data_IF_181905398548
#
_entry.id   IF_181905398548
#
_cell.length_a   1.000
_cell.length_b   1.000
_cell.length_c   1.000
_cell.angle_alpha   90.00
_cell.angle_beta   90.00
_cell.angle_gamma   90.00
#
_symmetry.space_group_name_H-M   'P 1'
#
loop_
_entity.id
_entity.type
_entity.pdbx_description
1 polymer ?
#
# COMPACT_ATOMS: atom_id res chain seq x y z
N UNK A 1 22.85 34.38 22.87
CA UNK A 1 21.73 33.00 22.09
C UNK A 1 20.55 33.45 22.75
N UNK A 2 19.59 34.34 22.00
CA UNK A 2 18.90 34.70 23.75
C UNK A 2 17.17 34.92 22.99
N UNK A 3 16.23 34.61 24.33
CA UNK A 3 15.11 34.74 24.38
C UNK A 3 13.82 35.18 23.18
N UNK A 4 14.71 35.98 22.06
CA UNK A 4 13.90 35.74 21.02
C UNK A 4 13.62 34.96 19.92
N UNK A 5 14.80 33.84 20.43
CA UNK A 5 14.33 32.29 19.68
C UNK A 5 13.67 31.34 20.09
N UNK A 6 13.17 31.69 21.55
CA UNK A 6 12.00 31.17 22.20
C UNK A 6 10.63 31.88 21.83
N UNK A 7 10.32 33.17 21.86
CA UNK A 7 9.54 34.32 21.42
C UNK A 7 8.70 33.72 20.10
N UNK A 8 9.69 33.74 19.56
CA UNK A 8 9.74 33.17 17.66
C UNK A 8 8.92 31.71 17.23
N UNK A 9 9.73 30.38 18.23
CA UNK A 9 8.84 29.46 18.49
C UNK A 9 7.50 29.41 18.99
N UNK A 10 7.44 29.99 19.82
CA UNK A 10 5.85 29.81 20.93
C UNK A 10 5.05 31.23 19.85
N UNK A 11 5.09 32.16 19.41
CA UNK A 11 4.69 32.84 18.71
C UNK A 11 3.92 31.69 17.15
N UNK A 12 5.35 31.06 16.50
CA UNK A 12 4.95 30.35 15.62
C UNK A 12 3.84 29.29 15.88
N UNK A 13 3.84 28.54 16.70
CA UNK A 13 3.25 27.43 17.21
C UNK A 13 1.86 28.16 17.77
N UNK A 14 1.70 28.99 18.44
CA UNK A 14 0.46 29.93 18.66
C UNK A 14 -0.54 30.11 17.35
N UNK A 15 0.43 30.39 16.19
CA UNK A 15 -0.65 30.78 14.77
C UNK A 15 -0.73 29.71 14.45
N UNK A 16 -0.50 28.41 14.28
CA UNK A 16 -0.70 27.14 13.87
C UNK A 16 -1.87 26.66 14.44
N UNK A 17 -1.99 26.85 15.98
CA UNK A 17 -3.01 26.40 16.79
C UNK A 17 -4.11 27.20 16.13
N UNK A 18 -4.13 28.66 16.67
CA UNK A 18 -5.07 29.36 15.78
C UNK A 18 -5.49 29.19 14.41
N UNK A 19 -4.75 29.05 13.22
CA UNK A 19 -5.05 28.62 12.25
C UNK A 19 -5.61 27.45 12.23
N UNK A 20 -5.17 26.23 12.60
CA UNK A 20 -6.47 24.94 12.85
C UNK A 20 -7.60 24.88 13.52
N UNK A 21 -7.56 25.91 14.43
CA UNK A 21 -9.30 26.28 14.82
C UNK A 21 -9.54 27.21 13.98
N UNK A 22 -9.44 27.96 13.44
CA UNK A 22 -10.09 28.62 12.08
C UNK A 22 -10.82 28.00 11.16
N UNK A 23 -9.80 26.63 10.68
CA UNK A 23 -10.59 26.06 10.30
C UNK A 23 -11.15 25.00 10.14
N UNK A 24 -11.57 24.56 11.52
CA UNK A 24 -12.24 23.62 12.01
C UNK A 24 -13.09 24.30 12.35
N UNK A 25 -13.03 25.21 12.87
CA UNK A 25 -14.82 26.29 13.12
C UNK A 25 -15.64 26.84 11.53
N UNK A 26 -14.60 27.28 11.13
CA UNK A 26 -14.73 26.90 9.25
C UNK A 26 -15.69 26.30 8.27
N UNK A 27 -15.17 24.27 8.59
CA UNK A 27 -15.52 23.66 8.43
C UNK A 27 -16.65 23.25 8.91
N UNK A 28 -17.17 23.39 9.94
CA UNK A 28 -18.02 23.35 11.32
C UNK A 28 -19.32 24.36 11.09
N UNK A 29 -19.26 25.51 10.18
CA UNK A 29 -20.44 26.31 9.87
C UNK A 29 -20.27 26.47 8.38
N UNK A 30 -19.98 25.70 7.69
CA UNK A 30 -20.20 25.54 6.54
C UNK A 30 -21.11 24.27 6.74
N UNK A 31 -20.66 23.27 7.32
CA UNK A 31 -21.71 22.00 7.67
C UNK A 31 -23.06 22.34 7.98
N UNK A 32 -23.66 23.67 8.34
CA UNK A 32 -24.59 23.74 9.12
C UNK A 32 -25.95 24.58 8.43
N UNK A 33 -24.93 25.39 7.34
CA UNK A 33 -25.41 26.88 6.65
C UNK A 33 -25.76 26.66 5.52
N UNK A 34 -24.72 25.65 5.08
CA UNK A 34 -25.19 24.75 3.24
C UNK A 34 -24.36 26.57 2.62
N UNK A 35 -23.54 27.51 3.40
CA UNK A 35 -22.88 28.71 2.29
C UNK A 35 -21.90 28.50 1.80
N UNK A 36 -21.62 28.19 0.38
CA UNK A 36 -20.54 28.00 -0.65
C UNK A 36 -19.31 29.05 -0.31
N UNK A 37 -18.11 28.42 -0.08
CA UNK A 37 -16.73 29.13 -0.57
C UNK A 37 -16.45 30.35 -0.48
N UNK A 38 -17.44 31.50 -0.31
CA UNK A 38 -17.35 32.86 -0.01
C UNK A 38 -16.41 33.07 1.96
N UNK A 39 -17.41 32.17 2.81
CA UNK A 39 -16.56 32.85 3.78
C UNK A 39 -14.95 32.17 4.62
N UNK A 40 -14.53 31.21 3.88
CA UNK A 40 -13.22 30.33 3.59
C UNK A 40 -12.23 31.59 2.57
N UNK A 41 -13.05 32.29 1.86
CA UNK A 41 -11.82 33.34 0.84
C UNK A 41 -11.66 34.61 2.18
N UNK A 42 -12.95 34.89 2.68
CA UNK A 42 -12.84 36.15 3.57
C UNK A 42 -11.58 35.82 4.49
N UNK A 43 -12.59 34.66 5.60
CA UNK A 43 -11.21 34.58 6.41
C UNK A 43 -10.15 34.30 6.11
N UNK A 44 -9.39 34.06 4.98
CA UNK A 44 -7.82 33.83 4.50
C UNK A 44 -7.94 35.51 3.88
N UNK A 45 -8.47 36.22 3.35
CA UNK A 45 -8.23 37.72 2.97
C UNK A 45 -7.98 38.47 4.19
N UNK A 46 -8.97 38.23 4.81
CA UNK A 46 -9.11 38.89 6.35
C UNK A 46 -7.20 38.49 7.05
N UNK A 47 -6.97 37.19 7.22
CA UNK A 47 -5.74 36.59 7.68
C UNK A 47 -4.49 37.40 6.84
N UNK A 48 -4.58 37.35 5.39
CA UNK A 48 -3.48 38.40 4.98
C UNK A 48 -3.43 39.57 4.91
N UNK A 49 -4.81 40.18 5.00
CA UNK A 49 -4.60 41.85 5.90
C UNK A 49 -4.14 42.35 7.21
N UNK A 50 -3.95 41.39 8.24
CA UNK A 50 -3.66 40.96 9.23
C UNK A 50 -2.26 40.92 9.01
N UNK A 51 -1.69 40.03 8.21
CA UNK A 51 -0.22 39.72 7.98
C UNK A 51 0.82 40.97 7.38
N UNK A 52 -0.13 41.72 5.88
CA UNK A 52 0.51 42.84 5.89
C UNK A 52 0.90 44.14 6.47
N UNK A 53 -0.34 44.04 7.55
CA UNK A 53 -0.20 45.74 8.65
C UNK A 53 0.91 45.22 9.68
N UNK A 54 1.26 44.00 9.78
CA UNK A 54 2.36 43.29 10.88
C UNK A 54 3.92 43.60 9.80
N UNK A 55 4.54 43.88 9.81
CA UNK A 55 5.67 44.02 9.20
C UNK A 55 7.16 43.65 10.06
N UNK A 56 7.52 43.13 10.18
CA UNK A 56 8.86 42.40 10.04
C UNK A 56 9.15 41.00 9.63
N UNK A 57 8.24 40.34 8.84
CA UNK A 57 9.20 39.09 8.76
C UNK A 57 9.80 38.98 7.21
N UNK A 58 11.14 38.89 6.89
CA UNK A 58 11.48 38.57 5.56
C UNK A 58 11.07 37.26 4.84
N UNK A 59 10.24 37.52 4.00
CA UNK A 59 9.70 35.64 3.72
C UNK A 59 8.91 35.88 2.63
N UNK A 60 9.44 35.87 1.59
CA UNK A 60 8.94 36.50 -0.03
C UNK A 60 9.57 34.77 -0.35
N UNK A 61 10.59 34.69 0.04
CA UNK A 61 10.93 33.19 -0.85
C UNK A 61 10.46 31.63 -0.39
N UNK A 62 9.82 31.72 1.21
CA UNK A 62 9.17 31.04 1.54
C UNK A 62 8.00 30.68 1.31
N UNK A 63 7.23 31.92 1.38
CA UNK A 63 5.62 32.04 0.90
C UNK A 63 5.92 31.58 -0.75
N UNK A 64 6.56 32.02 -1.51
CA UNK A 64 6.77 31.76 -2.61
C UNK A 64 7.03 30.59 -3.37
N UNK A 65 7.80 29.54 -2.42
CA UNK A 65 8.11 28.18 -2.59
C UNK A 65 7.06 27.63 -1.83
N UNK A 66 6.24 27.23 -0.79
CA UNK A 66 4.77 27.10 -0.43
C UNK A 66 4.27 26.83 -1.40
N UNK A 67 3.83 28.18 -1.75
CA UNK A 67 2.61 28.69 -2.66
C UNK A 67 3.12 27.66 -4.17
N UNK A 68 4.29 27.40 -4.43
CA UNK A 68 4.22 26.61 -5.82
C UNK A 68 4.07 25.15 -5.56
N UNK A 69 4.54 25.12 -4.21
CA UNK A 69 4.12 23.63 -3.99
C UNK A 69 3.09 23.36 -3.88
N UNK A 70 2.39 24.34 -2.45
CA UNK A 70 0.52 24.00 -2.62
C UNK A 70 0.08 23.59 -4.11
N UNK A 71 0.27 24.95 -5.03
CA UNK A 71 -0.05 25.14 -6.40
C UNK A 71 0.02 23.44 -6.97
N UNK A 72 1.01 23.20 -7.22
CA UNK A 72 1.70 21.92 -7.72
C UNK A 72 0.84 20.91 -7.18
N UNK A 73 0.76 20.79 -5.43
CA UNK A 73 -0.21 19.65 -5.00
C UNK A 73 -1.85 20.13 -5.48
N UNK A 74 -2.48 21.29 -5.52
CA UNK A 74 -3.69 21.66 -6.31
C UNK A 74 -3.91 21.28 -7.91
N UNK A 75 -3.09 21.14 -8.51
CA UNK A 75 -2.78 20.88 -9.38
C UNK A 75 -3.11 19.26 -10.28
N UNK A 76 -2.20 18.65 -9.25
CA UNK A 76 -2.49 17.23 -9.04
C UNK A 76 -3.39 16.67 -8.58
N UNK A 77 -4.41 17.59 -7.59
CA UNK A 77 -5.47 16.98 -7.09
C UNK A 77 -6.49 17.63 -7.38
N UNK A 78 -6.48 18.22 -8.48
CA UNK A 78 -7.37 18.78 -9.88
C UNK A 78 -7.02 18.33 -11.09
N UNK A 79 -6.02 17.03 -11.47
CA UNK A 79 -6.21 16.68 -12.73
C UNK A 79 -6.84 15.42 -12.51
N UNK A 80 -7.63 15.08 -11.41
CA UNK A 80 -8.20 13.54 -11.38
C UNK A 80 -9.47 13.96 -12.14
N UNK A 81 -9.69 13.23 -12.89
CA UNK A 81 -10.53 13.00 -14.24
C UNK A 81 -11.16 12.20 -13.96
N UNK A 82 -12.79 11.84 -14.08
CA UNK A 82 -13.28 10.76 -14.72
C UNK A 82 -12.97 10.97 -16.06
N UNK A 83 -12.42 9.57 -16.69
CA UNK A 83 -12.06 8.99 -17.78
C UNK A 83 -12.92 7.75 -18.19
N UNK A 84 -13.69 7.80 -18.97
CA UNK A 84 -14.42 6.63 -19.83
C UNK A 84 -12.95 6.32 -20.61
N UNK A 85 -12.46 5.26 -20.23
CA UNK A 85 -11.50 4.20 -20.94
C UNK A 85 -12.47 3.29 -21.63
N UNK A 86 -12.22 3.87 -23.17
CA UNK A 86 -13.06 2.82 -24.17
C UNK A 86 -11.91 2.06 -24.61
N UNK A 87 -11.20 0.68 -23.43
CA UNK A 87 -10.49 -0.01 -23.87
C UNK A 87 -11.31 -1.31 -24.07
N UNK A 88 -12.27 -1.63 -24.54
CA UNK A 88 -12.55 -3.17 -24.52
C UNK A 88 -11.82 -4.10 -25.29
N UNK A 89 -10.64 -4.20 -25.58
CA UNK A 89 -9.95 -5.39 -25.85
C UNK A 89 -9.25 -5.89 -24.83
N UNK A 90 -8.64 -5.21 -23.91
CA UNK A 90 -7.81 -5.64 -22.91
C UNK A 90 -8.43 -6.76 -22.04
N UNK A 91 -10.13 -6.24 -21.92
CA UNK A 91 -10.91 -6.76 -20.96
C UNK A 91 -11.41 -8.41 -21.14
N UNK A 92 -10.98 -9.10 -22.32
CA UNK A 92 -11.04 -10.25 -22.37
C UNK A 92 -10.45 -11.62 -23.05
N UNK A 93 -8.68 -11.14 -22.39
CA UNK A 93 -7.76 -12.33 -22.14
C UNK A 93 -7.75 -12.22 -20.59
N UNK A 94 -7.76 -11.79 -19.31
CA UNK A 94 -7.24 -12.00 -18.27
C UNK A 94 -7.87 -13.36 -17.21
N UNK A 95 -9.15 -13.62 -17.64
CA UNK A 95 -9.99 -14.38 -17.89
C UNK A 95 -9.85 -16.19 -18.07
N UNK A 96 -8.56 -16.32 -18.34
CA UNK A 96 -8.66 -18.08 -18.83
C UNK A 96 -7.60 -18.32 -17.98
N UNK A 97 -6.48 -18.18 -17.29
CA UNK A 97 -5.51 -19.13 -16.16
C UNK A 97 -6.94 -19.17 -15.31
N UNK A 98 -6.63 -20.38 -14.44
CA UNK A 98 -7.44 -20.75 -13.31
C UNK A 98 -6.21 -20.38 -11.55
N UNK A 99 -7.33 -19.32 -11.51
CA UNK A 99 -6.47 -18.67 -10.19
C UNK A 99 -6.57 -19.56 -9.48
N UNK A 100 -5.23 -20.12 -8.31
CA UNK A 100 -5.12 -20.95 -7.73
C UNK A 100 -4.96 -19.86 -6.50
N UNK A 101 -5.46 -20.08 -4.97
CA UNK A 101 -5.66 -19.36 -4.18
C UNK A 101 -5.63 -20.00 -2.38
N UNK A 102 -4.61 -19.80 -1.58
CA UNK A 102 -4.89 -19.82 -0.34
C UNK A 102 -5.67 -19.64 0.54
N UNK A 103 -6.63 -20.64 0.91
CA UNK A 103 -8.29 -19.95 1.51
C UNK A 103 -8.07 -21.05 2.97
N UNK A 104 -8.65 -19.81 3.99
CA UNK A 104 -8.94 -20.09 5.36
C UNK A 104 -10.09 -19.72 5.95
N UNK A 105 -10.55 -21.09 6.00
CA UNK A 105 -12.17 -20.96 6.40
C UNK A 105 -12.10 -21.10 7.90
N UNK A 106 -10.99 -21.49 8.83
CA UNK A 106 -11.65 -21.89 10.12
C UNK A 106 -9.75 -21.03 10.61
N UNK A 107 -9.90 -19.40 10.52
CA UNK A 107 -9.22 -18.65 10.92
C UNK A 107 -9.81 -17.47 11.96
N UNK A 108 -9.31 -17.20 13.24
CA UNK A 108 -9.95 -16.72 14.30
C UNK A 108 -8.99 -15.04 13.86
N UNK A 109 -10.68 -14.25 13.19
CA UNK A 109 -10.81 -12.94 13.06
C UNK A 109 -9.54 -11.72 13.80
N UNK A 110 -9.68 -12.02 15.12
CA UNK A 110 -8.80 -11.19 15.85
C UNK A 110 -7.29 -11.29 15.53
N UNK A 111 -6.77 -12.67 15.42
CA UNK A 111 -5.70 -13.28 15.17
C UNK A 111 -4.87 -12.26 14.09
N UNK A 112 -3.78 -11.97 14.13
CA UNK A 112 -2.95 -12.17 12.86
C UNK A 112 -2.25 -13.69 12.81
N UNK A 113 -2.80 -14.08 11.46
CA UNK A 113 -1.87 -15.42 11.34
C UNK A 113 -0.56 -15.60 11.26
N UNK A 114 -0.10 -15.54 13.06
CA UNK A 114 0.57 -16.18 13.64
C UNK A 114 1.66 -16.85 12.60
N UNK A 115 2.63 -16.59 11.81
CA UNK A 115 3.83 -17.06 11.03
C UNK A 115 3.73 -18.58 11.15
N UNK A 116 3.76 -18.94 9.76
CA UNK A 116 4.46 -20.74 9.71
C UNK A 116 2.97 -21.88 10.17
N UNK A 117 2.01 -21.38 10.98
CA UNK A 117 1.07 -22.31 11.18
C UNK A 117 -0.21 -22.71 9.91
N UNK A 118 0.49 -23.15 8.93
CA UNK A 118 0.00 -23.93 7.78
C UNK A 118 -1.51 -24.32 8.12
N UNK A 119 -1.51 -24.66 8.99
CA UNK A 119 -2.99 -25.62 9.81
C UNK A 119 -4.35 -25.06 8.89
N UNK A 120 -4.71 -25.74 8.06
CA UNK A 120 -6.31 -25.61 7.85
C UNK A 120 -6.00 -24.51 6.24
N UNK A 121 -4.82 -24.36 5.79
CA UNK A 121 -5.20 -23.80 4.56
C UNK A 121 -4.93 -24.89 3.23
N UNK A 122 -6.62 -24.12 2.60
CA UNK A 122 -7.03 -24.73 1.13
C UNK A 122 -6.35 -24.81 0.19
N UNK A 123 -5.61 -25.15 -0.47
CA UNK A 123 -5.64 -24.82 -1.62
C UNK A 123 -6.59 -25.04 -2.69
N UNK A 124 -6.96 -24.03 -3.52
CA UNK A 124 -8.41 -24.12 -4.40
C UNK A 124 -8.50 -23.06 -5.70
N UNK A 125 -9.04 -23.32 -6.40
CA UNK A 125 -9.53 -22.32 -7.44
C UNK A 125 -10.70 -21.83 -7.11
N UNK A 126 -10.24 -20.08 -7.08
CA UNK A 126 -11.42 -18.89 -6.84
C UNK A 126 -12.46 -18.89 -7.88
N UNK A 127 -13.25 -18.91 -7.65
CA UNK A 127 -14.37 -18.91 -8.36
C UNK A 127 -14.65 -17.24 -8.50
N UNK A 128 -15.54 -16.69 -9.19
CA UNK A 128 -15.87 -15.75 -9.67
C UNK A 128 -17.29 -15.05 -9.31
N UNK A 129 -17.89 -14.60 -8.90
CA UNK A 129 -19.04 -14.28 -8.41
C UNK A 129 -19.99 -13.16 -9.20
N UNK A 130 -21.56 -13.68 -9.43
CA UNK A 130 -22.05 -12.46 -10.27
C UNK A 130 -22.95 -12.01 -8.96
N UNK A 131 -23.31 -10.59 -9.21
CA UNK A 131 -23.86 -9.52 -8.32
C UNK A 131 -25.51 -10.02 -8.34
N UNK A 132 -26.44 -9.78 -7.55
CA UNK A 132 -27.85 -10.59 -7.57
C UNK A 132 -28.33 -9.31 -8.04
N UNK A 133 -27.62 -8.12 -7.86
CA UNK A 133 -28.54 -6.60 -7.86
C UNK A 133 -27.25 -5.73 -8.07
N UNK A 134 -27.38 -4.46 -8.65
CA UNK A 134 -26.32 -3.26 -8.51
C UNK A 134 -25.84 -2.63 -7.31
N UNK A 135 -24.99 -3.41 -6.62
CA UNK A 135 -24.21 -2.98 -5.35
C UNK A 135 -23.18 -1.67 -5.87
N UNK A 136 -23.33 -0.94 -4.36
CA UNK A 136 -22.39 0.12 -4.47
C UNK A 136 -20.92 -0.01 -3.42
N UNK A 137 -20.15 0.01 -4.05
CA UNK A 137 -18.73 -0.48 -2.85
C UNK A 137 -18.07 0.66 -2.62
N UNK A 138 -18.43 1.10 -1.36
CA UNK A 138 -17.18 1.56 -0.82
C UNK A 138 -15.72 1.13 -0.68
N UNK A 139 -14.18 2.05 -0.81
CA UNK A 139 -13.21 1.55 -1.19
C UNK A 139 -12.06 2.90 -0.44
N UNK A 140 -11.35 2.10 0.71
CA UNK A 140 -10.29 2.92 1.35
C UNK A 140 -9.46 2.70 0.92
N UNK A 141 -8.14 3.32 0.49
CA UNK A 141 -6.94 2.69 0.45
C UNK A 141 -6.06 3.55 0.47
N UNK A 142 -4.61 3.36 1.22
CA UNK A 142 -4.13 4.69 2.15
C UNK A 142 -3.64 5.61 0.92
N UNK A 143 -3.07 5.54 0.08
CA UNK A 143 -2.41 6.75 -0.87
C UNK A 143 -2.03 6.06 -2.30
N UNK A 144 -2.02 6.59 -3.00
CA UNK A 144 -1.50 6.91 -4.49
C UNK A 144 -0.02 7.36 -4.68
N UNK A 145 0.64 7.33 -3.74
CA UNK A 145 2.50 7.77 -4.12
C UNK A 145 3.56 6.54 -4.35
N UNK A 146 2.53 5.73 -4.34
CA UNK A 146 3.69 4.50 -4.73
C UNK A 146 2.45 3.57 -6.25
N UNK A 147 3.74 2.87 -6.76
CA UNK A 147 3.11 2.13 -8.10
C UNK A 147 2.35 1.00 -7.27
N UNK A 148 2.33 0.59 -6.00
CA UNK A 148 1.90 -0.57 -5.36
C UNK A 148 0.57 -0.41 -5.39
N UNK A 149 0.34 0.73 -4.83
CA UNK A 149 -1.53 1.38 -4.45
C UNK A 149 -2.52 1.72 -6.16
N UNK A 150 -1.22 2.08 -6.56
CA UNK A 150 -1.96 2.43 -8.35
C UNK A 150 -2.66 1.31 -9.10
N UNK A 151 -1.61 0.07 -8.98
CA UNK A 151 -1.96 -1.33 -9.34
C UNK A 151 -3.36 -1.45 -8.42
N UNK A 152 -3.81 -1.40 -7.66
CA UNK A 152 -4.78 -1.86 -6.77
C UNK A 152 -5.59 -1.06 -6.89
N UNK A 153 -5.42 0.08 -7.56
CA UNK A 153 -6.87 1.20 -7.62
C UNK A 153 -7.09 0.63 -9.44
N UNK A 154 -6.68 -0.12 -10.25
CA UNK A 154 -6.21 -0.30 -11.85
C UNK A 154 -7.20 -1.61 -11.18
N UNK A 155 -6.92 -2.67 -10.63
CA UNK A 155 -7.44 -3.96 -10.27
C UNK A 155 -8.79 -3.76 -9.47
N UNK A 156 -8.96 -2.77 -8.79
CA UNK A 156 -10.42 -2.47 -8.23
C UNK A 156 -11.52 -2.05 -9.59
N UNK A 157 -11.00 -1.14 -10.31
CA UNK A 157 -11.77 -0.23 -11.28
C UNK A 157 -12.17 -1.37 -12.40
N UNK A 158 -10.95 -1.75 -13.04
CA UNK A 158 -11.08 -2.60 -13.77
C UNK A 158 -12.49 -3.91 -13.88
N UNK A 159 -11.89 -4.46 -12.47
CA UNK A 159 -12.77 -5.71 -12.42
C UNK A 159 -14.09 -5.09 -11.68
N UNK A 160 -14.64 -4.09 -10.97
CA UNK A 160 -15.77 -3.49 -10.66
C UNK A 160 -16.67 -3.22 -12.00
N UNK A 161 -16.11 -2.87 -13.31
CA UNK A 161 -16.35 -2.75 -14.42
C UNK A 161 -16.82 -4.29 -15.08
N UNK A 162 -16.09 -5.28 -15.39
CA UNK A 162 -16.08 -6.56 -15.54
C UNK A 162 -17.71 -7.07 -14.66
N UNK A 163 -17.53 -7.04 -12.86
CA UNK A 163 -18.58 -7.44 -12.30
C UNK A 163 -20.15 -6.63 -12.29
N UNK A 164 -20.30 -5.49 -12.99
CA UNK A 164 -21.43 -4.26 -13.04
C UNK A 164 -21.45 -3.92 -11.67
N UNK A 165 -20.78 -3.36 -10.42
CA UNK A 165 -20.88 -2.71 -9.51
C UNK A 165 -20.09 -1.54 -9.91
N UNK A 166 -20.86 -0.70 -8.41
CA UNK A 166 -20.38 0.68 -8.60
C UNK A 166 -19.52 0.61 -7.71
N UNK A 167 -18.27 1.84 -7.58
CA UNK A 167 -17.33 2.00 -6.60
C UNK A 167 -17.03 3.48 -6.60
N UNK A 168 -16.81 4.34 -5.33
CA UNK A 168 -16.58 4.99 -4.46
C UNK A 168 -15.47 4.92 -3.46
N UNK A 169 -14.47 4.92 -4.36
CA UNK A 169 -13.18 5.28 -3.68
C UNK A 169 -12.28 6.65 -3.22
N UNK A 170 -12.20 6.55 -2.17
CA UNK A 170 -11.10 7.18 -1.28
C UNK A 170 -9.51 7.05 -0.61
N UNK A 171 -8.83 7.59 -0.97
CA UNK A 171 -7.19 7.38 -0.73
C UNK A 171 -7.01 8.75 0.35
N UNK A 172 -6.00 8.41 1.22
CA UNK A 172 -5.40 9.49 2.66
C UNK A 172 -4.48 10.10 1.84
N UNK A 173 -3.86 10.14 0.91
CA UNK A 173 -2.91 10.91 1.12
C UNK A 173 -1.37 10.62 1.22
N UNK A 174 -0.92 9.50 2.04
CA UNK A 174 -0.29 9.16 2.76
C UNK A 174 -0.14 7.85 3.89
N UNK A 175 1.14 7.36 3.99
CA UNK A 175 1.18 6.63 5.54
C UNK A 175 1.09 7.34 7.09
N UNK A 176 0.95 8.55 6.85
CA UNK A 176 1.14 9.17 8.28
C UNK A 176 -0.40 9.23 8.81
N UNK A 177 -1.63 9.73 7.56
CA UNK A 177 -2.39 10.68 7.47
C UNK A 177 -3.86 9.43 8.14
N UNK A 178 -4.02 8.82 9.52
CA UNK A 178 -4.76 8.10 10.33
C UNK A 178 -5.59 8.91 9.96
N UNK A 179 -5.69 10.48 10.75
CA UNK A 179 -7.16 10.67 11.14
C UNK A 179 -7.57 10.82 10.01
N UNK A 180 -7.28 11.22 8.76
CA UNK A 180 -7.71 12.02 7.61
C UNK A 180 -8.33 10.23 6.98
N UNK A 181 -7.87 9.19 7.33
CA UNK A 181 -8.42 7.63 6.55
C UNK A 181 -9.74 7.36 7.50
N UNK A 182 -9.60 7.49 8.90
CA UNK A 182 -10.78 7.30 10.07
C UNK A 182 -12.05 8.44 9.52
N UNK A 183 -11.38 9.55 9.31
CA UNK A 183 -12.54 10.34 8.69
C UNK A 183 -13.37 9.94 7.29
N UNK A 184 -12.28 9.26 6.38
CA UNK A 184 -12.73 8.96 5.00
C UNK A 184 -13.73 7.25 5.17
N UNK A 185 -13.12 6.83 5.99
CA UNK A 185 -13.91 5.49 6.67
C UNK A 185 -15.27 5.84 7.20
N UNK A 186 -15.66 6.67 7.95
CA UNK A 186 -16.89 6.94 8.58
C UNK A 186 -17.88 7.74 7.31
N UNK A 187 -17.15 8.70 6.46
CA UNK A 187 -17.93 9.27 5.53
C UNK A 187 -18.31 8.05 4.56
N UNK A 188 -17.65 6.88 3.87
CA UNK A 188 -18.30 5.62 2.82
C UNK A 188 -18.91 5.39 4.10
N UNK A 189 -19.09 5.01 5.64
CA UNK A 189 -20.01 4.24 6.50
C UNK A 189 -21.23 4.99 6.70
N UNK A 190 -21.23 6.16 6.69
CA UNK A 190 -22.46 7.10 6.48
C UNK A 190 -23.10 7.25 5.26
N UNK A 191 -22.56 6.57 4.43
CA UNK A 191 -23.24 7.02 2.72
C UNK A 191 -24.50 6.10 2.72
N UNK A 192 -25.70 5.95 2.78
CA UNK A 192 -26.81 5.10 2.86
C UNK A 192 -26.57 4.44 0.92
N UNK A 193 -25.95 5.01 -0.04
CA UNK A 193 -25.83 4.12 -1.07
C UNK A 193 -24.78 3.04 -1.49
N UNK A 194 -23.72 3.36 -0.10
CA UNK A 194 -22.92 2.35 -0.15
C UNK A 194 -23.45 1.01 0.05
N UNK A 195 -23.54 -0.58 -0.08
CA UNK A 195 -24.09 -1.70 0.72
C UNK A 195 -22.78 -2.47 1.45
N UNK A 196 -21.90 -1.97 0.90
CA UNK A 196 -20.26 -2.73 2.03
C UNK A 196 -19.14 -1.94 1.52
N UNK A 197 -17.85 -2.22 1.97
CA UNK A 197 -17.20 -1.93 2.13
C UNK A 197 -15.81 -2.59 1.77
N UNK A 198 -14.70 -2.31 1.43
CA UNK A 198 -13.39 -3.01 0.84
C UNK A 198 -11.90 -1.94 1.97
N UNK A 199 -11.09 -2.32 2.80
CA UNK A 199 -10.62 -1.62 2.88
C UNK A 199 -9.41 -2.14 3.42
N UNK A 200 -8.21 -1.31 2.70
CA UNK A 200 -6.94 -1.58 3.12
C UNK A 200 -6.47 -0.55 4.03
N UNK A 201 -6.05 -0.85 5.67
CA UNK A 201 -5.98 -0.09 6.57
C UNK A 201 -4.23 0.55 6.79
N UNK A 202 -4.19 1.81 7.40
CA UNK A 202 -2.84 2.08 7.78
C UNK A 202 -2.52 1.39 8.83
N UNK A 203 -3.13 0.79 9.74
CA UNK A 203 -2.92 0.34 10.96
C UNK A 203 -3.57 -1.00 11.35
N UNK A 204 -3.69 -2.19 11.73
CA UNK A 204 -4.13 -3.20 12.05
C UNK A 204 -4.78 -3.25 13.04
N UNK A 205 -5.11 -2.72 14.32
CA UNK A 205 -5.64 -2.40 15.47
C UNK A 205 -6.41 -0.92 16.26
N UNK A 206 -6.25 -0.39 15.03
CA UNK A 206 -6.47 1.36 15.26
C UNK A 206 -7.74 1.70 15.23
N UNK A 207 -8.48 0.97 14.01
CA UNK A 207 -9.79 0.78 13.41
C UNK A 207 -10.70 -0.55 13.48
N UNK A 208 -10.00 -1.38 14.95
CA UNK A 208 -11.44 -2.27 15.15
C UNK A 208 -12.49 -2.24 15.73
N UNK A 209 -12.75 -0.77 16.94
CA UNK A 209 -13.90 -0.05 16.98
C UNK A 209 -14.22 0.10 16.31
N UNK A 210 -13.94 0.95 15.28
CA UNK A 210 -14.80 1.29 14.28
C UNK A 210 -14.91 0.53 13.08
N UNK A 211 -14.60 -0.50 13.19
CA UNK A 211 -15.08 -1.96 12.19
C UNK A 211 -16.22 -2.53 12.54
N UNK A 212 -16.00 -2.55 14.35
CA UNK A 212 -16.99 -3.23 14.74
C UNK A 212 -18.55 -2.26 15.00
N UNK A 213 -18.31 -0.92 14.91
CA UNK A 213 -19.60 -0.27 14.64
C UNK A 213 -20.13 -0.38 13.70
N UNK A 214 -19.19 -0.23 11.88
CA UNK A 214 -20.18 0.18 11.40
C UNK A 214 -20.24 -1.55 10.60
N UNK A 215 -19.76 -2.94 11.30
CA UNK A 215 -20.57 -4.03 10.88
C UNK A 215 -21.74 -4.19 11.34
N UNK A 216 -22.23 -3.89 12.78
CA UNK A 216 -23.02 -3.86 13.64
C UNK A 216 -24.53 -2.85 13.07
N UNK A 217 -23.81 -2.02 11.87
CA UNK A 217 -25.12 -1.30 11.37
C UNK A 217 -24.48 -1.67 9.85
N UNK A 218 -24.83 -2.95 9.74
CA UNK A 218 -25.43 -4.19 8.29
C UNK A 218 -24.35 -3.27 7.56
N UNK A 219 -23.03 -2.86 7.50
CA UNK A 219 -22.32 -2.43 6.46
C UNK A 219 -21.17 -4.03 6.78
N UNK A 220 -21.07 -4.61 6.07
CA UNK A 220 -19.56 -5.27 5.80
C UNK A 220 -18.81 -4.83 5.36
N UNK A 221 -17.32 -5.27 5.93
CA UNK A 221 -15.91 -5.08 5.75
C UNK A 221 -14.95 -6.20 5.53
N UNK A 222 -14.42 -5.56 4.28
CA UNK A 222 -13.53 -6.87 3.46
C UNK A 222 -12.08 -6.22 4.10
N UNK A 223 -11.17 -6.71 4.93
CA UNK A 223 -9.87 -6.48 4.72
C UNK A 223 -9.34 -6.38 3.10
N UNK A 224 -8.43 -5.48 2.73
CA UNK A 224 -7.92 -6.08 1.84
C UNK A 224 -6.12 -5.54 1.92
N UNK A 225 -5.28 -6.40 1.54
CA UNK A 225 -4.01 -6.45 1.40
C UNK A 225 -3.51 -6.05 2.64
N UNK A 226 -3.73 -5.32 3.33
CA UNK A 226 -3.17 -4.78 5.17
C UNK A 226 -4.32 -5.35 5.98
N UNK A 227 -4.23 -6.09 6.60
CA UNK A 227 -4.50 -7.01 7.94
C UNK A 227 -5.33 -5.88 8.58
N UNK A 228 -6.38 -6.39 9.02
CA UNK A 228 -7.12 -5.78 10.01
C UNK A 228 -7.92 -6.82 11.20
N UNK A 229 -7.43 -6.67 12.23
CA UNK A 229 -7.45 -7.38 13.47
C UNK A 229 -8.85 -7.06 14.41
N UNK A 230 -9.78 -6.90 13.71
CA UNK A 230 -11.30 -6.56 14.10
C UNK A 230 -11.70 -8.05 14.33
N UNK A 231 -12.54 -8.20 15.50
CA UNK A 231 -12.68 -9.40 15.72
C UNK A 231 -14.09 -9.76 14.66
N UNK A 232 -14.66 -8.50 14.24
CA UNK A 232 -16.20 -7.95 13.26
C UNK A 232 -15.88 -7.77 11.90
N UNK A 233 -13.96 -8.14 11.38
CA UNK A 233 -14.12 -7.92 10.22
C UNK A 233 -14.65 -8.91 8.99
N UNK A 234 -15.84 -8.65 8.37
CA UNK A 234 -16.05 -9.75 7.35
C UNK A 234 -15.79 -10.80 6.73
N UNK A 235 -14.56 -10.36 5.72
CA UNK A 235 -13.50 -11.50 5.48
C UNK A 235 -12.60 -10.32 4.96
N UNK A 236 -11.03 -11.15 4.78
CA UNK A 236 -10.02 -10.78 4.45
C UNK A 236 -9.34 -10.99 2.86
N UNK A 237 -8.89 -10.63 2.04
CA UNK A 237 -8.27 -10.67 1.12
C UNK A 237 -6.87 -10.33 1.10
N UNK A 238 -6.07 -11.19 1.66
CA UNK A 238 -4.59 -10.57 2.19
C UNK A 238 -3.56 -11.85 2.13
N UNK A 239 -2.47 -11.48 1.79
CA UNK A 239 -1.23 -12.20 1.35
C UNK A 239 -0.59 -12.05 2.67
N UNK A 240 0.59 -13.42 2.86
CA UNK A 240 1.21 -13.49 4.28
C UNK A 240 2.22 -12.69 3.79
N UNK A 241 3.05 -11.33 4.66
CA UNK A 241 4.22 -11.09 4.27
C UNK A 241 5.45 -12.08 4.80
N UNK A 242 4.92 -12.67 5.81
CA UNK A 242 6.18 -13.99 6.39
C UNK A 242 6.29 -14.79 4.55
N UNK A 243 5.12 -15.12 4.23
CA UNK A 243 5.49 -16.30 3.01
C UNK A 243 6.11 -15.38 1.84
N UNK A 244 6.29 -14.18 1.77
CA UNK A 244 6.64 -13.32 0.79
C UNK A 244 8.39 -13.31 1.37
N UNK A 245 8.71 -12.91 2.23
CA UNK A 245 9.84 -13.33 2.73
C UNK A 245 10.67 -14.61 2.94
N UNK A 246 9.76 -15.80 3.05
CA UNK A 246 10.13 -17.23 3.28
C UNK A 246 10.63 -17.35 1.53
N UNK A 247 9.42 -16.80 0.51
CA UNK A 247 9.79 -17.14 -0.78
C UNK A 247 11.06 -16.65 -1.54
N UNK A 248 11.14 -15.00 -0.85
CA UNK A 248 13.08 -14.51 -1.21
C UNK A 248 13.96 -15.23 -0.44
N UNK A 249 13.66 -15.55 0.51
CA UNK A 249 15.03 -16.58 1.30
C UNK A 249 14.82 -17.80 0.85
N UNK A 250 14.17 -18.61 0.24
CA UNK A 250 14.07 -19.91 -0.93
C UNK A 250 14.64 -19.68 -1.80
N UNK A 251 14.53 -17.92 -2.54
CA UNK A 251 15.28 -18.07 -3.77
C UNK A 251 16.64 -17.81 -3.52
N UNK A 252 17.10 -17.26 -2.45
CA UNK A 252 18.42 -16.47 -2.15
C UNK A 252 19.61 -18.27 -1.82
N UNK A 253 18.90 -18.76 -1.09
CA UNK A 253 19.59 -19.99 -0.47
C UNK A 253 19.68 -20.93 -1.73
N UNK A 254 19.00 -21.05 -2.60
CA UNK A 254 18.66 -21.69 -4.09
C UNK A 254 19.93 -21.21 -4.74
N UNK A 255 20.25 -20.02 -5.68
CA UNK A 255 20.77 -19.82 -5.80
C UNK A 255 22.47 -19.33 -5.61
N UNK A 256 22.76 -19.42 -4.26
CA UNK A 256 24.12 -19.07 -3.22
C UNK A 256 24.08 -20.52 -4.12
N UNK A 257 23.77 -21.70 -4.56
CA UNK A 257 24.41 -23.30 -4.73
C UNK A 257 25.03 -23.85 -3.61
N UNK A 258 24.95 -23.31 -1.79
CA UNK A 258 25.37 -23.93 -0.59
C UNK A 258 26.70 -22.99 -0.80
N UNK A 259 27.15 -22.10 -1.53
CA UNK A 259 28.06 -21.18 -1.14
C UNK A 259 27.97 -20.36 0.32
N UNK A 260 28.95 -20.10 0.86
CA UNK A 260 28.97 -18.88 1.81
C UNK A 260 28.77 -18.08 1.67
N UNK A 261 27.84 -17.00 2.11
CA UNK A 261 27.34 -15.58 1.56
C UNK A 261 27.10 -14.61 3.13
N UNK A 262 27.16 -13.24 2.89
CA UNK A 262 26.91 -12.57 3.19
C UNK A 262 25.74 -11.67 3.23
N UNK A 263 24.76 -11.63 3.46
CA UNK A 263 23.42 -10.48 3.20
C UNK A 263 23.60 -9.67 4.24
N UNK A 264 22.91 -8.56 3.44
CA UNK A 264 22.17 -6.49 3.54
C UNK A 264 21.02 -6.90 3.36
N UNK A 265 20.51 -6.51 4.68
CA UNK A 265 19.10 -6.70 4.95
C UNK A 265 18.67 -5.70 5.15
N UNK A 266 17.19 -4.86 3.92
CA UNK A 266 16.91 -3.77 4.55
C UNK A 266 14.89 -4.10 4.07
N UNK A 267 14.80 -3.88 5.53
CA UNK A 267 13.23 -4.96 5.20
C UNK A 267 12.24 -3.38 5.56
N UNK A 268 12.04 -2.58 5.28
CA UNK A 268 11.62 -1.31 5.71
C UNK A 268 11.23 -0.72 6.82
N UNK A 269 9.84 -0.20 7.24
CA UNK A 269 10.09 0.44 8.47
C UNK A 269 9.63 -0.84 9.97
N UNK A 270 10.19 -0.47 10.81
CA UNK A 270 10.19 -1.25 11.79
C UNK A 270 8.73 -1.48 12.33
N UNK A 271 7.84 -0.67 12.61
CA UNK A 271 6.71 -0.34 13.10
C UNK A 271 5.25 -0.89 12.40
N UNK A 272 5.76 -1.35 11.10
CA UNK A 272 4.46 -1.55 10.10
C UNK A 272 3.90 -2.90 9.68
N UNK A 273 4.28 -3.51 10.96
CA UNK A 273 4.39 -4.99 10.92
C UNK A 273 4.84 -5.90 9.60
N UNK A 274 4.57 -5.36 8.64
CA UNK A 274 4.96 -6.28 7.47
C UNK A 274 6.28 -6.53 7.22
N UNK A 275 7.15 -5.84 7.30
CA UNK A 275 8.42 -5.48 7.60
C UNK A 275 9.30 -6.45 8.28
N UNK A 276 8.68 -6.60 9.68
CA UNK A 276 9.17 -7.53 10.47
C UNK A 276 8.71 -8.68 10.00
N UNK A 277 7.57 -9.55 9.60
CA UNK A 277 6.98 -10.35 9.27
C UNK A 277 8.04 -11.29 7.64
N UNK A 278 8.44 -10.35 7.10
CA UNK A 278 9.19 -10.67 5.91
C UNK A 278 10.24 -11.44 6.36
N UNK A 279 11.02 -10.51 7.33
CA UNK A 279 12.89 -10.98 7.89
C UNK A 279 12.47 -11.82 8.62
N UNK A 280 11.10 -12.06 9.32
CA UNK A 280 11.12 -13.14 9.82
C UNK A 280 11.31 -15.01 9.26
N UNK A 281 10.08 -14.45 8.06
CA UNK A 281 10.09 -15.24 6.72
C UNK A 281 11.59 -15.58 6.35
N UNK A 282 11.89 -14.59 5.77
CA UNK A 282 13.25 -14.80 5.22
C UNK A 282 14.10 -15.69 5.85
N UNK A 283 14.07 -15.28 7.26
CA UNK A 283 15.54 -16.12 8.46
C UNK A 283 15.24 -17.24 8.78
N UNK A 284 13.62 -17.58 8.33
CA UNK A 284 13.29 -19.18 8.38
C UNK A 284 13.36 -20.09 7.10
N UNK A 285 13.17 -19.27 6.05
CA UNK A 285 13.83 -19.86 4.80
C UNK A 285 15.44 -20.69 4.60
N UNK A 286 15.69 -19.26 5.38
CA UNK A 286 17.46 -19.53 5.27
C UNK A 286 18.09 -20.76 6.26
N UNK A 287 17.22 -20.43 7.61
CA UNK A 287 17.63 -21.50 8.56
C UNK A 287 17.32 -23.16 8.57
N UNK A 288 15.65 -23.18 7.71
CA UNK A 288 15.68 -24.46 7.07
C UNK A 288 16.24 -24.96 5.77
N UNK A 289 15.80 -24.29 4.92
CA UNK A 289 17.20 -25.16 3.73
C UNK A 289 18.55 -24.87 3.48
N UNK A 290 18.98 -24.42 4.11
CA UNK A 290 20.25 -23.99 3.90
C UNK A 290 21.10 -25.42 4.68
N UNK A 291 22.15 -25.92 3.15
CA UNK A 291 23.17 -27.06 3.51
C UNK A 291 23.80 -26.87 4.96
N UNK A 292 23.72 -28.13 5.82
CA UNK A 292 24.58 -28.35 6.75
C UNK A 292 25.51 -27.82 7.47
N UNK A 293 26.48 -27.19 6.14
CA UNK A 293 28.37 -26.93 6.41
C UNK A 293 28.17 -25.19 5.73
N UNK A 294 26.93 -24.86 5.42
CA UNK A 294 26.91 -23.62 5.06
C UNK A 294 26.45 -22.29 5.97
N UNK A 295 27.52 -21.41 5.55
CA UNK A 295 27.16 -20.13 6.39
C UNK A 295 26.82 -19.02 5.38
N UNK A 296 25.32 -18.87 6.07
CA UNK A 296 24.88 -17.76 5.48
C UNK A 296 24.49 -17.17 6.53
N UNK A 297 25.17 -15.89 6.87
CA UNK A 297 25.58 -14.49 7.63
C UNK A 297 24.56 -13.36 7.16
N UNK A 298 23.46 -12.98 7.69
CA UNK A 298 22.61 -11.98 7.42
C UNK A 298 22.55 -11.07 8.89
N UNK A 299 23.04 -10.02 8.11
CA UNK A 299 23.43 -8.66 8.90
C UNK A 299 22.30 -8.14 9.65
N UNK A 300 22.51 -7.40 10.65
CA UNK A 300 21.52 -6.86 11.28
C UNK A 300 20.33 -5.75 10.40
N UNK A 301 19.07 -5.76 10.55
CA UNK A 301 18.43 -5.54 9.30
C UNK A 301 18.52 -4.18 9.85
N UNK A 302 18.71 -3.21 8.46
CA UNK A 302 18.54 -1.89 8.13
C UNK A 302 17.27 -0.99 8.21
N UNK A 303 16.66 -1.07 9.01
CA UNK A 303 15.01 -0.32 9.08
C UNK A 303 14.83 1.10 8.83
N UNK A 304 14.27 1.28 7.59
CA UNK A 304 14.01 2.75 7.46
C UNK A 304 12.59 2.92 6.69
N UNK A 305 12.12 3.66 6.34
CA UNK A 305 10.73 4.79 5.67
C UNK A 305 11.30 4.06 4.32
N UNK A 306 10.18 4.02 3.79
CA UNK A 306 9.79 3.40 2.37
C UNK A 306 10.02 4.46 1.37
N UNK A 307 10.55 5.76 1.85
CA UNK A 307 10.53 6.90 0.90
C UNK A 307 11.92 6.82 0.14
N UNK A 308 12.17 7.07 -1.07
CA UNK A 308 13.37 6.61 -1.74
C UNK A 308 14.78 7.89 -1.56
N UNK A 309 14.43 9.06 -1.06
CA UNK A 309 15.74 9.93 -0.34
C UNK A 309 15.66 8.95 1.30
N UNK A 310 15.16 8.27 1.47
CA UNK A 310 15.67 7.81 3.05
C UNK A 310 15.87 6.49 3.18
N UNK A 311 15.83 5.25 2.02
CA UNK A 311 16.36 4.27 0.97
C UNK A 311 17.55 4.68 0.25
N UNK A 312 17.76 6.12 -0.30
CA UNK A 312 18.96 6.15 -1.00
C UNK A 312 19.78 6.50 0.26
N UNK A 313 20.08 7.10 1.61
CA UNK A 313 20.59 7.47 2.22
C UNK A 313 21.34 6.40 2.95
N UNK A 314 20.20 5.60 3.45
CA UNK A 314 20.43 4.18 4.14
C UNK A 314 21.75 3.38 3.28
N UNK A 315 21.39 2.93 2.18
CA UNK A 315 21.83 2.11 1.17
C UNK A 315 23.38 2.85 1.16
N UNK A 316 23.55 4.21 0.94
CA UNK A 316 24.91 4.87 0.71
C UNK A 316 25.73 4.49 1.54
N UNK A 317 25.09 4.48 3.15
CA UNK A 317 25.87 4.58 4.58
C UNK A 317 26.37 2.99 4.52
N UNK A 318 25.07 2.20 4.26
CA UNK A 318 26.05 0.84 4.36
C UNK A 318 27.01 0.45 3.52
N UNK A 319 26.62 0.30 2.27
CA UNK A 319 27.48 -0.08 1.60
C UNK A 319 28.95 1.04 1.16
N UNK A 320 28.48 2.69 1.26
CA UNK A 320 30.02 3.00 1.32
C UNK A 320 31.10 2.58 2.32
N UNK A 321 30.82 2.22 3.11
CA UNK A 321 31.77 1.31 4.44
C UNK A 321 31.78 -0.39 4.55
N UNK A 322 31.06 -0.79 3.58
CA UNK A 322 30.95 -2.24 3.34
C UNK A 322 30.86 -2.84 2.09
N UNK A 323 31.63 -3.54 1.58
CA UNK A 323 31.84 -3.80 0.12
C UNK A 323 31.61 -5.27 0.13
N UNK A 324 31.41 -6.36 1.10
CA UNK A 324 31.67 -7.32 1.27
C UNK A 324 30.79 -8.25 1.50
N UNK A 325 29.41 -8.18 0.86
CA UNK A 325 28.37 -8.53 0.77
C UNK A 325 27.93 -9.00 -0.36
N UNK A 326 27.37 -10.51 -0.43
CA UNK A 326 27.40 -11.12 -1.80
C UNK A 326 25.65 -10.65 -2.22
N UNK A 327 24.38 -10.35 -1.25
CA UNK A 327 23.61 -9.96 -1.53
C UNK A 327 22.83 -9.22 -0.82
N UNK A 328 22.01 -8.46 -1.31
CA UNK A 328 21.19 -7.28 -0.88
C UNK A 328 19.74 -7.59 -1.22
N UNK A 329 19.03 -7.70 0.31
CA UNK A 329 18.20 -8.35 -0.05
C UNK A 329 16.75 -6.86 0.98
N UNK A 330 15.58 -6.45 0.10
CA UNK A 330 14.89 -5.29 0.79
C UNK A 330 13.74 -5.12 0.19
N UNK A 331 13.28 -4.51 0.35
CA UNK A 331 11.78 -3.74 0.32
C UNK A 331 12.01 -3.10 -0.86
N UNK A 332 10.86 -3.01 -1.68
CA UNK A 332 11.44 -2.42 -3.20
C UNK A 332 11.92 -1.32 -3.35
N UNK A 333 11.59 -0.65 -2.48
CA UNK A 333 11.91 1.33 -2.69
C UNK A 333 13.80 0.88 -2.30
N UNK A 334 13.81 -0.15 -1.56
CA UNK A 334 15.43 -0.27 -0.91
C UNK A 334 15.92 -0.80 -1.74
N UNK A 335 15.35 -1.41 -3.18
CA UNK A 335 16.35 -2.79 -4.16
C UNK A 335 16.30 -1.29 -5.12
N UNK A 336 15.39 -0.66 -5.41
CA UNK A 336 15.55 0.57 -6.62
C UNK A 336 16.41 1.37 -6.28
N UNK A 337 16.85 1.99 -4.99
CA UNK A 337 17.92 2.73 -4.91
C UNK A 337 19.27 2.07 -4.50
N UNK A 338 19.18 0.40 -4.12
CA UNK A 338 20.25 0.09 -4.33
C UNK A 338 21.06 0.06 -5.97
N UNK A 339 20.17 -0.88 -6.55
CA UNK A 339 20.30 -0.47 -8.09
C UNK A 339 20.69 0.50 -8.64
N UNK A 340 19.97 1.84 -8.50
CA UNK A 340 21.27 2.93 -8.85
C UNK A 340 22.08 3.15 -8.09
N UNK A 341 22.81 2.92 -6.87
CA UNK A 341 23.72 3.23 -6.34
C UNK A 341 25.14 2.32 -6.70
N UNK A 342 24.67 0.86 -7.37
CA UNK A 342 25.55 0.38 -8.04
C UNK A 342 25.74 0.75 -8.98
N UNK A 343 24.81 0.67 -10.24
CA UNK A 343 24.77 1.03 -11.77
C UNK A 343 26.10 2.10 -11.85
N UNK A 344 26.17 3.23 -10.76
CA UNK A 344 26.73 4.02 -11.28
C UNK A 344 28.58 3.56 -10.11
N UNK A 345 28.83 2.35 -9.50
CA UNK A 345 29.93 1.79 -8.96
C UNK A 345 29.97 0.35 -9.13
N UNK A 346 30.07 0.31 -10.56
CA UNK A 346 29.88 -1.29 -10.80
C UNK A 346 31.13 -1.88 -10.68
N UNK A 347 32.42 -1.07 -10.74
CA UNK A 347 33.67 -1.46 -10.40
C UNK A 347 33.63 -2.03 -9.43
N UNK A 348 32.95 -1.33 -7.99
CA UNK A 348 33.77 -1.64 -6.57
C UNK A 348 32.31 -2.46 -6.24
N UNK A 349 31.12 -2.66 -6.82
CA UNK A 349 30.12 -3.31 -6.06
C UNK A 349 29.16 -4.14 -7.37
N UNK A 350 30.00 -4.47 -8.65
CA UNK A 350 29.63 -5.29 -9.80
C UNK A 350 29.55 -6.96 -8.94
N UNK A 351 29.08 -7.24 -7.79
CA UNK A 351 29.42 -8.92 -7.61
C UNK A 351 27.92 -8.90 -6.47
N UNK A 352 27.62 -7.64 -5.83
CA UNK A 352 26.75 -7.59 -5.46
C UNK A 352 25.15 -8.06 -5.92
N UNK A 353 24.33 -8.96 -5.63
CA UNK A 353 23.13 -9.67 -6.25
C UNK A 353 21.79 -9.01 -5.10
N UNK A 354 20.93 -8.72 -6.33
CA UNK A 354 20.13 -7.99 -5.38
C UNK A 354 18.31 -8.54 -5.55
N UNK A 355 18.00 -8.84 -4.37
CA UNK A 355 16.41 -9.53 -4.39
C UNK A 355 15.53 -9.12 -3.52
N UNK A 356 14.39 -8.70 -4.19
CA UNK A 356 13.55 -7.73 -3.67
C UNK A 356 12.55 -8.69 -2.91
N UNK A 357 11.94 -7.89 -1.72
CA UNK A 357 10.75 -8.76 -0.72
C UNK A 357 9.43 -8.80 -1.08
N UNK A 358 9.19 -7.96 -2.38
CA UNK A 358 8.17 -7.22 -3.14
C UNK A 358 8.01 -7.22 -3.97
N UNK A 359 6.99 -7.24 -5.29
CA UNK A 359 6.66 -6.96 -6.35
C UNK A 359 6.81 -5.49 -6.19
N UNK A 360 6.95 -4.66 -7.07
CA UNK A 360 5.98 -3.43 -7.75
C UNK A 360 6.78 -3.49 -9.60
N UNK A 361 6.13 -2.63 -10.38
CA UNK A 361 6.16 -2.79 -11.49
C UNK A 361 7.98 -2.13 -12.06
N UNK A 362 8.33 -1.58 -11.24
CA UNK A 362 9.96 -0.47 -11.23
C UNK A 362 10.51 -2.32 -10.88
N UNK A 363 10.70 -3.05 -9.93
CA UNK A 363 11.23 -4.10 -9.66
C UNK A 363 11.25 -5.23 -10.93
N UNK A 364 9.93 -5.57 -11.57
CA UNK A 364 9.36 -5.93 -12.65
C UNK A 364 10.63 -5.69 -13.72
N UNK A 365 10.51 -4.18 -14.08
CA UNK A 365 11.17 -3.97 -15.15
C UNK A 365 12.67 -4.12 -14.81
N UNK A 366 12.84 -4.33 -13.58
CA UNK A 366 14.51 -4.29 -13.38
C UNK A 366 15.03 -5.72 -12.99
N UNK A 367 14.58 -6.66 -12.78
CA UNK A 367 14.20 -7.85 -13.06
C UNK A 367 14.45 -7.98 -14.82
N UNK A 368 13.33 -7.77 -15.83
CA UNK A 368 14.02 -7.74 -17.16
C UNK A 368 14.85 -7.45 -17.65
N UNK A 369 15.29 -6.17 -16.48
CA UNK A 369 17.12 -5.60 -17.54
C UNK A 369 17.94 -6.71 -16.74
N UNK A 370 17.73 -7.23 -15.32
CA UNK A 370 18.77 -8.50 -15.26
C UNK A 370 19.52 -7.98 -13.87
N UNK A 371 19.39 -6.56 -13.67
CA UNK A 371 19.56 -5.99 -12.69
C UNK A 371 19.34 -5.95 -11.20
N UNK A 372 18.38 -6.69 -11.12
CA UNK A 372 17.74 -7.51 -9.81
C UNK A 372 17.61 -8.57 -10.22
N UNK A 373 18.04 -9.93 -9.29
CA UNK A 373 17.59 -11.62 -9.97
C UNK A 373 16.08 -11.55 -9.44
N UNK A 374 15.55 -11.46 -8.20
CA UNK A 374 13.86 -12.36 -8.39
C UNK A 374 13.01 -11.24 -7.26
N UNK A 375 11.38 -11.53 -7.62
CA UNK A 375 11.01 -10.79 -6.18
C UNK A 375 9.87 -11.83 -6.06
N UNK A 376 9.75 -12.05 -4.77
CA UNK A 376 7.66 -12.66 -4.82
C UNK A 376 6.66 -11.50 -5.35
N UNK A 377 5.93 -12.49 -6.05
CA UNK A 377 4.87 -11.64 -6.08
C UNK A 377 3.47 -11.62 -5.52
N UNK A 378 2.78 -10.80 -4.77
CA UNK A 378 1.50 -10.99 -3.83
C UNK A 378 0.58 -10.81 -4.70
N UNK A 379 0.75 -11.07 -6.48
CA UNK A 379 -0.41 -10.34 -7.00
C UNK A 379 -1.40 -9.51 -6.54
N UNK A 380 -1.01 -8.08 -6.80
CA UNK A 380 -2.26 -6.85 -5.86
C UNK A 380 -3.53 -6.98 -6.53
N UNK A 381 -3.63 -6.60 -8.03
CA UNK A 381 -4.57 -7.30 -8.72
C UNK A 381 -5.25 -8.30 -8.40
N UNK A 382 -4.61 -9.35 -8.23
CA UNK A 382 -5.68 -11.16 -7.86
C UNK A 382 -6.32 -10.45 -6.75
N UNK A 383 -5.62 -10.07 -5.57
CA UNK A 383 -5.93 -9.39 -3.97
C UNK A 383 -7.07 -8.68 -4.59
N UNK A 384 -7.29 -7.57 -4.98
CA UNK A 384 -8.23 -6.74 -5.12
C UNK A 384 -9.69 -7.25 -6.30
N UNK A 385 -9.32 -8.46 -6.81
CA UNK A 385 -10.55 -9.20 -7.22
C UNK A 385 -11.25 -10.09 -6.88
N UNK A 386 -10.44 -10.91 -5.47
CA UNK A 386 -11.04 -11.63 -4.53
C UNK A 386 -11.82 -10.77 -3.59
N UNK A 387 -10.96 -9.74 -3.23
CA UNK A 387 -11.82 -8.85 -2.24
C UNK A 387 -13.18 -8.00 -2.72
N UNK A 388 -13.34 -7.81 -4.01
CA UNK A 388 -14.60 -7.19 -4.11
C UNK A 388 -15.54 -8.41 -4.38
N UNK A 389 -15.04 -9.98 -5.01
CA UNK A 389 -15.79 -11.00 -5.28
C UNK A 389 -16.26 -11.48 -3.74
N UNK A 390 -15.27 -11.61 -2.70
CA UNK A 390 -15.62 -11.33 -1.19
C UNK A 390 -16.88 -10.67 -1.05
N UNK A 391 -17.14 -9.26 -1.31
CA UNK A 391 -17.97 -8.46 -0.68
C UNK A 391 -19.27 -8.44 -1.16
N UNK A 392 -19.03 -9.42 -2.70
CA UNK A 392 -20.54 -9.14 -3.65
C UNK A 392 -21.28 -10.81 -3.11
N UNK A 393 -20.32 -11.46 -2.27
CA UNK A 393 -20.55 -12.84 -1.69
C UNK A 393 -21.51 -12.69 -0.76
N UNK A 394 -21.21 -11.72 0.33
CA UNK A 394 -21.49 -11.19 1.38
C UNK A 394 -22.73 -10.31 1.18
N UNK A 395 -22.74 -9.46 0.12
CA UNK A 395 -24.12 -8.87 0.06
C UNK A 395 -25.01 -9.97 -0.75
N UNK A 396 -24.58 -10.87 -1.71
CA UNK A 396 -25.42 -11.90 -2.30
C UNK A 396 -26.24 -12.56 -0.66
N UNK A 397 -25.48 -12.66 0.05
CA UNK A 397 -26.09 -13.47 1.61
C UNK A 397 -25.41 -14.70 1.98
N UNK A 398 -24.22 -14.83 1.01
CA UNK A 398 -23.66 -16.07 1.66
C UNK A 398 -22.34 -15.42 2.84
N UNK A 399 -22.26 -17.18 3.96
CA UNK A 399 -21.70 -16.35 4.72
C UNK A 399 -19.87 -16.83 4.62
N UNK A 400 -18.92 -15.68 5.12
CA UNK A 400 -17.66 -16.37 5.28
C UNK A 400 -17.14 -17.27 5.77
N UNK A 401 -16.34 -18.14 6.15
CA UNK A 401 -15.77 -19.09 6.68
C UNK A 401 -16.74 -20.56 6.73
N UNK A 402 -18.29 -20.29 5.88
CA UNK A 402 -19.09 -21.28 5.51
C UNK A 402 -18.89 -21.72 4.31
N UNK A 403 -19.70 -20.21 3.02
CA UNK A 403 -19.71 -20.69 1.68
C UNK A 403 -18.37 -20.53 0.67
N UNK A 404 -18.29 -19.62 1.65
CA UNK A 404 -16.42 -19.39 1.15
C UNK A 404 -14.83 -18.92 1.86
N UNK A 405 -14.19 -18.83 1.48
CA UNK A 405 -13.21 -18.70 2.79
C UNK A 405 -13.04 -17.62 3.67
N UNK A 406 -13.56 -17.42 5.08
CA UNK A 406 -13.05 -16.11 5.29
C UNK A 406 -11.56 -15.30 5.19
N UNK A 407 -10.62 -16.09 5.15
CA UNK A 407 -9.43 -15.43 4.22
C UNK A 407 -8.84 -15.72 3.24
N UNK A 408 -8.37 -15.13 1.84
CA UNK A 408 -8.01 -16.03 1.23
C UNK A 408 -6.99 -14.98 0.29
N UNK A 409 -5.96 -15.20 -0.08
CA UNK A 409 -5.14 -14.88 -0.83
C UNK A 409 -4.44 -15.79 -2.23
N UNK A 410 -3.69 -14.96 -3.13
CA UNK A 410 -3.30 -15.79 -4.10
C UNK A 410 -2.49 -16.64 -3.92
N UNK A 411 -1.83 -17.73 -4.51
CA UNK A 411 -0.07 -18.00 -4.03
C UNK A 411 0.90 -17.28 -4.92
N UNK A 412 1.61 -16.93 -4.09
CA UNK A 412 2.75 -16.25 -3.72
C UNK A 412 3.98 -16.46 -4.71
N UNK A 413 4.06 -16.61 -6.27
CA UNK A 413 5.26 -16.74 -7.26
C UNK A 413 6.44 -16.12 -6.67
N UNK A 414 7.73 -17.08 -6.77
CA UNK A 414 8.73 -15.89 -7.33
C UNK A 414 9.10 -15.96 -8.65
N UNK A 415 9.53 -14.56 -8.75
CA UNK A 415 9.39 -14.19 -10.49
C UNK A 415 10.48 -13.44 -10.73
N UNK A 416 11.90 -14.56 -11.18
CA UNK A 416 13.22 -13.72 -11.70
C UNK A 416 13.29 -13.88 -13.41
N UNK A 417 14.40 -13.61 -13.34
CA UNK A 417 14.95 -13.20 -14.79
C UNK A 417 14.46 -14.75 -15.76
N UNK A 418 14.28 -15.93 -15.26
CA UNK A 418 13.85 -17.15 -15.74
C UNK A 418 12.51 -17.74 -16.68
N UNK A 419 11.65 -16.82 -15.56
CA UNK A 419 10.38 -17.07 -15.63
C UNK A 419 9.46 -16.34 -15.70
N UNK A 420 10.32 -14.48 -15.74
CA UNK A 420 9.42 -13.54 -16.17
C UNK A 420 8.73 -13.81 -17.60
N UNK A 421 8.77 -14.38 -18.32
CA UNK A 421 8.30 -14.38 -19.77
C UNK A 421 6.98 -14.75 -19.31
N UNK A 422 6.41 -15.87 -18.16
CA UNK A 422 5.22 -16.21 -17.71
C UNK A 422 4.09 -15.48 -17.63
N UNK A 423 4.47 -14.39 -16.86
CA UNK A 423 3.60 -13.16 -16.47
C UNK A 423 3.58 -12.38 -17.45
N UNK A 424 2.66 -11.66 -17.43
CA UNK A 424 2.26 -10.31 -18.27
C UNK A 424 2.54 -9.22 -17.53
N UNK A 425 3.03 -7.99 -17.71
CA UNK A 425 3.07 -6.83 -17.16
C UNK A 425 1.83 -6.54 -16.26
N UNK A 426 0.73 -6.20 -17.69
CA UNK A 426 -0.67 -5.37 -17.29
C UNK A 426 -1.64 -6.63 -16.60
N UNK A 427 -1.08 -7.95 -16.55
CA UNK A 427 -1.85 -8.93 -15.58
C UNK A 427 -1.45 -8.54 -14.03
N UNK A 428 -0.09 -8.22 -13.94
CA UNK A 428 0.21 -7.93 -12.55
C UNK A 428 0.33 -6.27 -12.01
N UNK A 429 0.40 -5.18 -13.14
CA UNK A 429 0.23 -3.79 -12.26
C UNK A 429 -1.13 -3.04 -13.05
N UNK A 430 -1.42 -3.75 -14.14
CA UNK A 430 -2.61 -3.04 -15.15
C UNK A 430 -1.69 -2.25 -16.23
N UNK A 431 -2.52 -1.39 -16.75
CA UNK A 431 -1.80 -0.43 -18.15
C UNK A 431 -0.49 0.52 -17.59
N UNK A 432 0.35 0.11 -18.22
CA UNK A 432 1.62 1.40 -18.20
C UNK A 432 1.29 2.96 -18.00
N UNK A 433 -0.04 3.41 -18.66
CA UNK A 433 -0.60 4.45 -18.58
C UNK A 433 -1.59 4.98 -17.70
N UNK A 434 -1.64 4.14 -17.30
CA UNK A 434 -2.79 4.19 -16.45
C UNK A 434 -3.00 5.31 -14.73
N UNK A 435 -3.97 6.23 -15.19
CA UNK A 435 -4.21 7.05 -13.94
C UNK A 435 -5.34 6.78 -13.24
N UNK A 436 -4.71 6.58 -11.80
CA UNK A 436 -5.62 6.47 -10.38
C UNK A 436 -7.50 7.02 -11.21
N UNK A 437 -8.46 5.77 -10.47
CA UNK A 437 -9.49 6.80 -10.76
C UNK A 437 -10.47 6.57 -9.50
N UNK A 438 -10.63 7.69 -8.99
CA UNK A 438 -11.75 7.63 -7.86
C UNK A 438 -12.98 7.36 -7.50
N UNK A 439 -13.80 7.40 -8.57
CA UNK A 439 -15.47 6.95 -8.77
C UNK A 439 -15.54 5.70 -9.91
N UNK A 440 -16.29 4.84 -9.89
CA UNK A 440 -16.78 4.13 -11.08
C UNK A 440 -18.23 4.13 -10.62
N UNK A 441 -19.23 4.91 -11.49
CA UNK A 441 -20.52 5.31 -11.33
C UNK A 441 -21.39 4.32 -12.19
N UNK A 442 -20.83 3.52 -13.05
CA UNK A 442 -21.46 2.85 -14.20
C UNK A 442 -21.27 3.37 -15.82
N UNK A 443 -21.87 2.99 -16.59
CA UNK A 443 -21.73 3.31 -17.68
C UNK A 443 -22.06 4.93 -18.12
#
# INVERSE_FOLDING_TARGET
MTIKVILQVISIESLKVRMCFATKVGKYINRKLGLSILITSVVFILGLAYIKNHKNIGSNDIVRKEKEEYVERERVSKSITTVETNDDRILTQIGKKKLIVNSYYNIDAASNSKEGDMRGVVKEKWRHIKPKKEYTIGVLLPHFEDQYWVSANYGIINYAKELGVKVKLYAVGGYIEFGNQKEELMDLAEDDKIDGIVFATLDNTKFNSDVENIVHYDKPIVALVNDINSPDISAKAIVSYYDMGYKAGEYVVEDSAGKDIKIAFFPGPKESGWALDTLNGFKDAVSRLKKNNQKIDISNPFYGDTRPDMQRLHITSVLENNDDYDYLVGCAPAVIEAEKFIAKRKEKFKNIRIVSTYMTSDVFNLIEKGSVLASPSDQTIQQCRIALDMIVRILNGEKAGIDFPFQSGPCVPIISKDNISEFEYEDLFGSKEYIPVLNHMGK
#
